data_IF_230348322294
#
_entry.id   IF_230348322294
#
_cell.length_a   1.000
_cell.length_b   1.000
_cell.length_c   1.000
_cell.angle_alpha   90.00
_cell.angle_beta   90.00
_cell.angle_gamma   90.00
#
_symmetry.space_group_name_H-M   'P 1'
#
loop_
_entity.id
_entity.type
_entity.pdbx_description
1 polymer ?
#
# COMPACT_ATOMS: atom_id res chain seq x y z
N UNK A 1 -18.81 -42.93 -21.64
CA UNK A 1 -18.28 -41.19 -21.75
C UNK A 1 -18.11 -41.52 -22.76
N UNK A 2 -18.00 -40.42 -24.21
CA UNK A 2 -18.18 -39.39 -25.39
C UNK A 2 -16.04 -39.14 -24.76
N UNK A 3 -15.44 -39.75 -25.85
CA UNK A 3 -13.85 -39.55 -25.34
C UNK A 3 -13.84 -37.69 -26.15
N UNK A 4 -13.19 -36.60 -24.89
CA UNK A 4 -12.82 -35.65 -25.23
C UNK A 4 -12.43 -35.52 -26.63
N UNK A 5 -12.57 -34.57 -27.82
CA UNK A 5 -11.63 -34.46 -28.99
C UNK A 5 -10.41 -33.65 -28.47
N UNK A 6 -9.21 -34.09 -28.96
CA UNK A 6 -8.42 -32.85 -29.43
C UNK A 6 -8.31 -31.74 -29.98
N UNK A 7 -7.82 -30.31 -29.50
CA UNK A 7 -8.02 -29.44 -30.61
C UNK A 7 -6.12 -29.13 -31.18
N UNK A 8 -6.56 -28.85 -32.79
CA UNK A 8 -5.44 -28.42 -33.03
C UNK A 8 -5.19 -27.17 -32.19
N UNK A 9 -3.57 -26.80 -31.95
CA UNK A 9 -3.13 -25.50 -31.55
C UNK A 9 -2.13 -24.99 -31.93
N UNK A 10 -1.60 -23.49 -32.24
CA UNK A 10 -1.17 -23.08 -33.44
C UNK A 10 0.38 -22.72 -32.33
N UNK A 11 1.39 -23.45 -32.42
CA UNK A 11 2.57 -23.12 -31.81
C UNK A 11 3.07 -21.61 -31.22
N UNK A 12 2.12 -21.64 -30.36
CA UNK A 12 1.76 -20.25 -29.21
C UNK A 12 3.42 -20.59 -28.19
N UNK A 13 4.20 -19.39 -27.97
CA UNK A 13 5.10 -19.18 -26.54
C UNK A 13 3.96 -18.09 -25.64
N UNK A 14 4.40 -18.57 -24.36
CA UNK A 14 3.72 -17.97 -23.45
C UNK A 14 4.85 -17.22 -22.47
N UNK A 15 4.90 -16.23 -22.02
CA UNK A 15 6.27 -15.95 -21.14
C UNK A 15 6.14 -16.00 -19.43
N UNK A 16 6.73 -16.73 -18.40
CA UNK A 16 6.30 -16.76 -17.16
C UNK A 16 5.69 -16.00 -16.13
N UNK A 17 5.27 -14.56 -17.16
CA UNK A 17 4.61 -13.68 -16.14
C UNK A 17 2.87 -14.29 -17.07
N UNK A 18 3.09 -14.59 -18.21
CA UNK A 18 1.60 -14.97 -18.77
C UNK A 18 1.46 -16.20 -17.93
N UNK A 19 2.33 -17.15 -17.73
CA UNK A 19 1.69 -18.57 -17.09
C UNK A 19 1.59 -18.20 -16.05
N UNK A 20 2.16 -17.82 -15.17
CA UNK A 20 1.51 -17.10 -13.71
C UNK A 20 0.10 -16.91 -13.70
N UNK A 21 -0.32 -15.99 -14.59
CA UNK A 21 -1.58 -15.46 -14.68
C UNK A 21 -2.63 -16.55 -15.06
N UNK A 22 -2.20 -17.54 -15.95
CA UNK A 22 -3.15 -18.69 -16.46
C UNK A 22 -2.87 -19.64 -15.23
N UNK A 23 -1.81 -19.74 -14.26
CA UNK A 23 -2.06 -20.97 -12.69
C UNK A 23 -2.31 -20.32 -11.87
N UNK A 24 -2.56 -18.75 -12.08
CA UNK A 24 -3.25 -18.84 -10.74
C UNK A 24 -5.06 -19.23 -10.89
N UNK A 25 -5.50 -19.40 -12.28
CA UNK A 25 -6.55 -19.81 -12.82
C UNK A 25 -7.93 -18.25 -12.21
N UNK A 26 -9.08 -18.19 -12.60
CA UNK A 26 -10.17 -17.36 -12.99
C UNK A 26 -11.28 -18.36 -11.95
N UNK A 27 -12.82 -17.26 -11.57
CA UNK A 27 -13.26 -17.69 -10.13
C UNK A 27 -14.23 -16.42 -11.01
N UNK A 28 -15.62 -16.87 -11.65
CA UNK A 28 -16.53 -16.09 -11.96
C UNK A 28 -17.81 -15.15 -10.65
N UNK A 29 -17.68 -14.22 -10.58
CA UNK A 29 -18.14 -13.70 -9.51
C UNK A 29 -19.39 -13.20 -9.67
N UNK A 30 -20.13 -12.93 -10.80
CA UNK A 30 -21.37 -12.11 -11.32
C UNK A 30 -21.97 -13.23 -12.44
N UNK A 31 -23.34 -13.00 -12.76
CA UNK A 31 -24.16 -13.63 -13.20
C UNK A 31 -23.68 -13.79 -14.75
N UNK A 32 -22.89 -13.00 -15.55
CA UNK A 32 -22.21 -12.10 -16.93
C UNK A 32 -20.65 -13.21 -17.38
N UNK A 33 -20.19 -13.89 -15.68
CA UNK A 33 -19.07 -14.39 -15.83
C UNK A 33 -19.42 -15.86 -16.32
N UNK A 34 -19.18 -15.87 -17.95
CA UNK A 34 -19.20 -17.18 -18.10
C UNK A 34 -18.83 -18.56 -17.62
N UNK A 35 -17.52 -18.51 -17.23
CA UNK A 35 -16.40 -19.73 -16.90
C UNK A 35 -15.70 -19.31 -16.17
N UNK A 36 -15.11 -20.80 -15.32
CA UNK A 36 -14.13 -20.92 -14.13
C UNK A 36 -13.21 -21.50 -14.43
N UNK A 37 -11.58 -21.04 -14.49
CA UNK A 37 -10.48 -21.81 -14.73
C UNK A 37 -9.85 -21.99 -13.37
N UNK A 38 -9.32 -22.88 -13.53
CA UNK A 38 -8.27 -23.59 -12.32
C UNK A 38 -7.06 -24.10 -12.93
N UNK A 39 -5.85 -24.52 -12.47
CA UNK A 39 -4.64 -25.18 -12.68
C UNK A 39 -4.70 -26.41 -11.77
N UNK A 40 -4.28 -27.75 -12.23
CA UNK A 40 -3.85 -29.03 -11.54
C UNK A 40 -2.05 -29.03 -12.26
N UNK A 41 -1.16 -28.51 -11.34
CA UNK A 41 0.37 -28.82 -11.91
C UNK A 41 0.48 -27.83 -13.33
N UNK A 42 0.65 -28.35 -13.97
CA UNK A 42 1.30 -27.99 -15.74
C UNK A 42 -0.63 -28.10 -16.47
N UNK A 43 -1.01 -28.68 -15.71
CA UNK A 43 -2.63 -28.77 -16.91
C UNK A 43 -3.98 -27.65 -16.31
N UNK A 44 -4.08 -26.94 -16.93
CA UNK A 44 -5.22 -25.64 -17.00
C UNK A 44 -6.47 -26.44 -17.61
N UNK A 45 -7.63 -26.36 -16.86
CA UNK A 45 -9.06 -26.54 -16.69
C UNK A 45 -9.73 -25.49 -16.87
N UNK A 46 -10.76 -25.24 -18.11
CA UNK A 46 -11.67 -24.45 -18.33
C UNK A 46 -13.33 -24.93 -17.85
N UNK A 47 -14.56 -24.32 -17.10
CA UNK A 47 -15.57 -24.78 -16.91
C UNK A 47 -16.01 -23.85 -17.07
N UNK A 48 -17.50 -24.31 -17.43
CA UNK A 48 -18.77 -23.25 -16.93
C UNK A 48 -19.27 -23.26 -15.60
N UNK A 49 -18.86 -21.77 -15.61
CA UNK A 49 -19.96 -21.43 -13.91
C UNK A 49 -20.82 -21.86 -13.74
N UNK A 50 -22.23 -21.79 -14.63
CA UNK A 50 -23.05 -22.22 -14.18
C UNK A 50 -23.67 -24.17 -13.80
N UNK A 51 -22.58 -24.39 -14.86
CA UNK A 51 -23.21 -25.83 -14.91
C UNK A 51 -22.33 -26.55 -14.33
N UNK A 52 -20.71 -26.12 -13.87
CA UNK A 52 -19.11 -26.86 -13.63
C UNK A 52 -18.86 -28.07 -14.16
N UNK A 53 -18.98 -28.43 -15.56
CA UNK A 53 -18.45 -28.86 -16.42
C UNK A 53 -17.69 -28.68 -17.27
N UNK A 54 -16.04 -28.75 -16.92
CA UNK A 54 -15.15 -29.19 -17.54
C UNK A 54 -15.50 -29.30 -18.96
N UNK A 55 -14.79 -27.97 -19.63
CA UNK A 55 -15.01 -27.90 -20.70
C UNK A 55 -13.75 -27.83 -21.85
N UNK A 56 -12.65 -27.33 -21.35
CA UNK A 56 -11.13 -27.17 -21.82
C UNK A 56 -10.74 -27.64 -20.70
N UNK A 57 -9.45 -28.48 -21.29
CA UNK A 57 -8.50 -28.71 -20.55
C UNK A 57 -7.23 -28.66 -21.66
N UNK A 58 -6.11 -28.01 -20.84
CA UNK A 58 -5.04 -27.52 -21.43
C UNK A 58 -3.71 -27.76 -20.78
N UNK A 59 -2.65 -28.86 -21.92
CA UNK A 59 -1.15 -29.28 -21.35
C UNK A 59 -0.10 -28.20 -21.41
N UNK A 60 0.22 -27.95 -20.59
CA UNK A 60 1.55 -26.93 -20.73
C UNK A 60 2.81 -28.07 -20.24
N UNK A 61 3.92 -27.77 -21.12
CA UNK A 61 5.14 -27.69 -21.01
C UNK A 61 5.66 -26.50 -21.51
N UNK A 62 7.14 -27.11 -20.39
CA UNK A 62 8.48 -25.86 -20.46
C UNK A 62 9.61 -25.93 -21.24
N UNK A 63 10.26 -25.34 -21.95
CA UNK A 63 11.57 -25.42 -22.41
C UNK A 63 12.04 -23.73 -21.74
N UNK A 64 13.72 -23.57 -22.29
CA UNK A 64 14.26 -22.86 -22.14
C UNK A 64 13.82 -21.45 -22.44
N UNK A 65 12.77 -21.19 -23.49
CA UNK A 65 11.92 -20.45 -24.11
C UNK A 65 10.76 -19.45 -23.72
N UNK A 66 10.08 -20.41 -22.93
CA UNK A 66 9.23 -20.47 -21.96
C UNK A 66 7.79 -21.46 -21.78
N UNK A 67 6.89 -21.28 -21.46
CA UNK A 67 5.89 -22.18 -21.87
C UNK A 67 5.19 -22.20 -22.92
N UNK A 68 4.42 -23.72 -23.33
CA UNK A 68 3.90 -23.81 -24.28
C UNK A 68 2.93 -25.17 -24.62
N UNK A 69 1.86 -24.97 -25.01
CA UNK A 69 0.92 -26.08 -24.86
C UNK A 69 0.98 -27.19 -25.92
N UNK A 70 1.21 -28.66 -24.70
CA UNK A 70 1.59 -29.96 -25.45
C UNK A 70 0.42 -30.51 -26.00
N UNK A 71 -0.76 -30.35 -25.08
CA UNK A 71 -1.99 -30.40 -25.65
C UNK A 71 -3.26 -30.20 -25.19
N UNK A 72 -4.18 -30.02 -26.11
CA UNK A 72 -5.26 -29.52 -25.23
C UNK A 72 -6.56 -30.25 -25.96
N UNK A 73 -8.23 -30.38 -25.54
CA UNK A 73 -8.97 -31.08 -25.17
C UNK A 73 -10.30 -30.13 -25.15
N UNK A 74 -11.41 -30.50 -25.75
CA UNK A 74 -12.72 -30.14 -25.36
C UNK A 74 -13.57 -31.35 -25.37
N UNK A 75 -14.08 -30.63 -24.43
CA UNK A 75 -15.50 -32.33 -24.39
C UNK A 75 -16.63 -32.25 -25.39
N UNK A 76 -16.98 -33.02 -25.67
CA UNK A 76 -17.69 -33.73 -27.19
C UNK A 76 -18.95 -34.39 -26.97
N UNK A 77 -19.15 -34.41 -25.42
CA UNK A 77 -20.67 -35.00 -25.15
C UNK A 77 -21.61 -33.79 -25.30
N UNK A 78 -22.56 -33.45 -26.32
CA UNK A 78 -23.76 -32.69 -26.52
C UNK A 78 -24.35 -32.22 -25.91
N UNK A 79 -24.70 -33.11 -24.74
CA UNK A 79 -25.76 -32.89 -23.66
C UNK A 79 -24.89 -31.71 -22.77
N UNK A 80 -23.45 -31.43 -22.87
CA UNK A 80 -22.52 -30.75 -21.77
C UNK A 80 -22.20 -29.73 -22.74
N UNK A 81 -21.30 -30.10 -23.78
CA UNK A 81 -21.15 -28.95 -24.60
C UNK A 81 -21.36 -28.72 -25.91
N UNK A 82 -22.51 -27.86 -26.58
CA UNK A 82 -22.47 -28.41 -27.86
C UNK A 82 -21.37 -27.45 -28.95
N UNK A 83 -20.33 -28.19 -29.26
CA UNK A 83 -20.07 -27.03 -30.26
C UNK A 83 -19.27 -27.90 -31.13
N UNK A 84 -18.67 -27.06 -32.24
CA UNK A 84 -17.98 -28.26 -33.20
C UNK A 84 -16.37 -28.24 -32.97
N UNK A 85 -15.30 -29.04 -33.33
CA UNK A 85 -14.05 -28.80 -33.20
C UNK A 85 -13.49 -27.49 -33.61
N UNK A 86 -14.03 -27.09 -34.90
CA UNK A 86 -13.68 -25.76 -35.58
C UNK A 86 -14.03 -24.62 -34.44
N UNK A 87 -15.51 -24.40 -33.77
CA UNK A 87 -15.50 -23.83 -33.09
C UNK A 87 -14.59 -23.88 -31.40
N UNK A 88 -14.61 -25.15 -31.07
CA UNK A 88 -13.50 -25.49 -29.74
C UNK A 88 -12.11 -24.49 -30.50
N UNK A 89 -11.44 -24.65 -31.34
CA UNK A 89 -10.17 -24.28 -31.76
C UNK A 89 -10.29 -23.19 -31.95
N UNK A 90 -11.16 -22.46 -32.21
CA UNK A 90 -11.35 -20.89 -32.08
C UNK A 90 -11.45 -20.08 -31.05
N UNK A 91 -12.50 -20.46 -29.85
CA UNK A 91 -12.79 -20.37 -28.60
C UNK A 91 -11.97 -20.38 -27.59
N UNK A 92 -11.09 -21.18 -27.84
CA UNK A 92 -10.11 -21.53 -26.37
C UNK A 92 -9.17 -20.32 -26.60
N UNK A 93 -8.27 -20.11 -27.47
CA UNK A 93 -7.29 -18.50 -27.63
C UNK A 93 -8.48 -17.82 -27.14
N UNK A 94 -9.32 -17.51 -27.80
CA UNK A 94 -9.95 -16.22 -27.06
C UNK A 94 -10.64 -16.55 -25.49
N UNK A 95 -10.48 -17.26 -25.44
CA UNK A 95 -10.99 -17.76 -23.50
C UNK A 95 -9.51 -17.56 -22.63
N UNK A 96 -8.27 -18.06 -23.39
CA UNK A 96 -7.32 -17.70 -22.63
C UNK A 96 -6.37 -16.34 -22.64
N UNK A 97 -6.84 -15.80 -23.43
CA UNK A 97 -6.77 -14.00 -24.15
C UNK A 97 -7.72 -13.33 -23.34
N UNK A 98 -9.22 -13.36 -23.57
CA UNK A 98 -9.87 -12.64 -22.48
C UNK A 98 -10.25 -12.99 -21.46
N UNK A 99 -10.34 -14.35 -20.91
CA UNK A 99 -10.74 -14.52 -19.41
C UNK A 99 -9.58 -14.79 -18.72
N UNK A 100 -8.52 -14.98 -18.85
CA UNK A 100 -7.30 -15.43 -18.21
C UNK A 100 -6.09 -13.98 -18.85
N UNK A 101 -6.13 -13.93 -19.72
CA UNK A 101 -4.75 -12.79 -20.20
C UNK A 101 -5.47 -11.13 -19.93
N UNK A 102 -6.33 -11.41 -20.19
CA UNK A 102 -7.02 -9.72 -20.34
C UNK A 102 -7.93 -9.03 -19.68
N UNK A 103 -8.44 -10.07 -18.57
CA UNK A 103 -9.10 -9.26 -17.94
C UNK A 103 -8.05 -9.10 -17.47
N UNK A 104 -7.48 -9.88 -16.81
CA UNK A 104 -5.92 -9.82 -15.94
C UNK A 104 -5.04 -9.13 -16.10
N UNK A 105 -4.93 -8.40 -17.31
CA UNK A 105 -3.99 -7.02 -18.00
C UNK A 105 -4.52 -6.09 -17.33
N UNK A 106 -6.09 -5.54 -17.68
CA UNK A 106 -6.69 -4.71 -17.36
C UNK A 106 -6.09 -4.54 -15.61
N UNK A 107 -6.43 -5.27 -14.28
CA UNK A 107 -6.31 -5.65 -13.03
C UNK A 107 -4.60 -5.63 -13.16
N UNK A 108 -3.91 -6.04 -14.06
CA UNK A 108 -2.09 -5.91 -13.65
C UNK A 108 -1.68 -4.39 -13.71
N UNK A 109 -2.52 -3.71 -15.02
CA UNK A 109 -2.51 -2.36 -15.11
C UNK A 109 -2.60 -1.54 -14.16
N UNK A 110 -3.87 -2.06 -13.50
CA UNK A 110 -4.79 -1.62 -12.53
C UNK A 110 -3.38 -1.49 -11.42
N UNK A 111 -3.03 -2.67 -10.93
CA UNK A 111 -1.68 -2.97 -10.19
C UNK A 111 -0.77 -2.46 -9.82
N UNK A 112 0.04 -2.22 -11.28
CA UNK A 112 0.86 -1.57 -11.92
C UNK A 112 0.55 -0.12 -11.43
N UNK A 113 -0.30 0.58 -11.74
CA UNK A 113 -0.67 2.05 -11.21
C UNK A 113 -1.20 2.33 -9.39
N UNK A 114 -1.34 1.80 -8.85
CA UNK A 114 -1.42 1.47 -7.87
C UNK A 114 -0.06 1.02 -7.23
N UNK A 115 0.74 0.52 -7.45
CA UNK A 115 1.77 0.16 -7.06
C UNK A 115 2.68 1.72 -7.14
N UNK A 116 2.69 2.68 -8.19
CA UNK A 116 3.22 3.72 -8.80
C UNK A 116 2.96 4.66 -7.81
N UNK A 117 1.67 4.73 -7.46
CA UNK A 117 1.15 5.51 -6.41
C UNK A 117 1.58 4.82 -4.85
N UNK A 118 1.85 4.24 -4.44
CA UNK A 118 2.62 3.69 -3.20
C UNK A 118 3.74 4.23 -2.89
N UNK A 119 4.64 3.49 -4.08
CA UNK A 119 5.63 3.91 -4.53
C UNK A 119 6.65 5.57 -4.27
N UNK A 120 5.18 6.39 -4.95
CA UNK A 120 5.66 7.90 -5.11
C UNK A 120 4.88 8.41 -3.75
N UNK A 121 4.27 7.79 -2.98
CA UNK A 121 3.91 8.14 -1.15
C UNK A 121 4.94 7.78 -0.99
N UNK A 122 5.89 6.45 -0.71
CA UNK A 122 6.69 5.99 0.36
C UNK A 122 8.02 6.61 0.06
N UNK A 123 8.76 7.54 -1.74
CA UNK A 123 9.55 8.29 -1.59
C UNK A 123 8.82 9.05 -0.83
N UNK A 124 8.32 9.95 -1.15
CA UNK A 124 8.00 11.09 -0.17
C UNK A 124 8.16 11.20 1.45
N UNK A 125 7.63 10.09 1.65
CA UNK A 125 7.59 9.68 2.96
C UNK A 125 9.17 9.16 3.56
N UNK A 126 9.64 8.53 2.57
CA UNK A 126 11.40 8.60 2.89
C UNK A 126 12.16 9.55 3.12
N UNK A 127 11.88 10.02 1.91
CA UNK A 127 12.31 11.67 2.00
C UNK A 127 12.33 12.63 3.42
N UNK A 128 11.18 12.21 3.64
CA UNK A 128 10.50 13.06 4.89
C UNK A 128 11.24 12.79 6.35
N UNK A 129 11.02 11.52 6.44
CA UNK A 129 11.86 10.63 7.42
C UNK A 129 12.73 10.96 7.81
N UNK A 130 13.65 10.72 6.54
CA UNK A 130 15.58 10.81 6.87
C UNK A 130 15.58 12.23 6.59
N UNK A 131 15.10 13.50 5.88
CA UNK A 131 15.43 14.42 6.31
C UNK A 131 15.27 15.23 7.72
N UNK A 132 14.08 14.88 7.67
CA UNK A 132 13.52 15.62 9.45
C UNK A 132 14.30 15.10 10.26
N UNK A 133 14.97 13.84 10.58
CA UNK A 133 15.97 12.75 11.89
C UNK A 133 17.13 13.71 12.01
N UNK A 134 17.37 14.71 10.64
CA UNK A 134 18.42 15.12 10.36
C UNK A 134 18.48 16.40 11.37
N UNK A 135 17.66 17.25 11.58
CA UNK A 135 16.68 18.27 12.64
C UNK A 135 17.37 17.97 14.22
N UNK A 136 16.75 16.86 14.67
CA UNK A 136 17.13 16.61 15.72
C UNK A 136 18.53 16.11 16.09
N UNK A 137 19.87 16.60 15.45
CA UNK A 137 21.00 16.92 15.80
C UNK A 137 21.02 18.68 15.87
N UNK A 138 21.67 18.73 17.04
CA UNK A 138 21.89 20.08 16.80
C UNK A 138 22.54 21.02 16.28
N UNK A 139 23.50 20.40 15.23
CA UNK A 139 24.40 21.17 14.49
C UNK A 139 23.84 21.48 12.91
N UNK A 140 22.35 21.18 13.04
CA UNK A 140 21.56 21.29 12.37
C UNK A 140 19.99 22.71 12.42
N UNK A 141 20.41 23.41 13.19
CA UNK A 141 19.64 24.18 13.81
C UNK A 141 19.24 25.54 12.89
N UNK A 142 20.73 25.57 12.41
CA UNK A 142 20.72 26.91 11.35
C UNK A 142 20.52 27.04 10.21
N UNK A 143 20.84 25.13 9.79
CA UNK A 143 20.08 24.66 8.50
C UNK A 143 18.33 25.16 8.66
N UNK A 144 18.21 24.14 9.68
CA UNK A 144 16.48 24.44 9.67
C UNK A 144 15.61 26.05 9.52
N UNK A 145 16.64 27.01 10.21
CA UNK A 145 16.01 27.57 10.77
C UNK A 145 15.98 28.88 8.67
N UNK A 146 17.41 28.27 8.09
CA UNK A 146 17.84 28.81 6.65
C UNK A 146 17.09 28.40 5.72
N UNK A 147 16.09 27.04 5.85
CA UNK A 147 15.62 26.15 5.07
C UNK A 147 16.61 25.86 3.70
N UNK A 148 17.64 25.34 4.80
CA UNK A 148 18.90 24.40 3.79
C UNK A 148 19.30 23.44 4.12
N UNK A 149 19.50 22.01 3.63
CA UNK A 149 19.69 20.64 3.66
C UNK A 149 21.09 20.51 4.17
N UNK A 150 21.12 19.52 5.43
CA UNK A 150 22.85 18.85 5.40
C UNK A 150 23.42 17.92 4.46
N UNK A 151 24.81 17.86 4.55
CA UNK A 151 25.27 17.00 3.33
C UNK A 151 24.60 15.41 3.65
N UNK A 152 24.11 15.18 2.45
CA UNK A 152 23.76 13.61 2.66
C UNK A 152 25.03 12.75 2.77
N UNK A 153 24.91 11.22 2.86
CA UNK A 153 23.25 10.41 2.93
C UNK A 153 22.44 10.96 4.30
N UNK A 154 21.48 11.06 3.81
CA UNK A 154 20.20 11.09 5.11
C UNK A 154 19.40 9.82 5.13
N UNK A 155 20.21 8.82 6.63
CA UNK A 155 19.58 7.39 7.10
C UNK A 155 18.19 8.47 7.50
N UNK A 156 17.39 7.22 7.21
CA UNK A 156 15.95 7.07 7.10
C UNK A 156 15.42 6.06 8.72
N UNK A 157 14.75 6.51 9.16
CA UNK A 157 14.66 5.65 10.84
C UNK A 157 13.59 4.08 10.67
N UNK A 158 12.74 4.15 11.80
CA UNK A 158 11.47 3.19 11.78
C UNK A 158 10.44 3.54 10.62
N UNK A 159 10.06 4.69 10.69
CA UNK A 159 9.04 5.23 9.75
C UNK A 159 9.25 4.76 8.54
N UNK A 160 10.04 4.74 8.18
CA UNK A 160 10.46 4.37 6.53
C UNK A 160 10.68 2.93 6.14
N UNK A 161 11.21 1.72 7.55
CA UNK A 161 11.53 0.77 7.81
C UNK A 161 9.90 0.02 7.45
N UNK A 162 9.12 0.52 8.29
CA UNK A 162 7.74 0.23 8.41
C UNK A 162 6.88 0.47 6.96
N UNK A 163 7.20 1.12 6.47
CA UNK A 163 6.44 1.87 5.22
C UNK A 163 7.42 0.76 4.37
N UNK A 164 8.11 0.80 3.75
CA UNK A 164 8.23 0.08 3.09
C UNK A 164 8.51 -1.45 3.31
N UNK A 165 8.28 -2.24 4.43
CA UNK A 165 7.33 -3.37 4.56
C UNK A 165 6.30 -3.57 4.48
N UNK A 166 5.35 -2.12 4.50
CA UNK A 166 4.11 -2.40 4.37
C UNK A 166 3.53 -2.27 2.62
N UNK A 167 4.82 -1.38 1.89
CA UNK A 167 4.35 -1.57 0.70
C UNK A 167 4.95 -2.62 -0.30
N UNK A 168 5.80 -3.40 0.55
CA UNK A 168 6.37 -4.93 0.03
C UNK A 168 5.64 -5.82 0.05
N UNK A 169 5.01 -5.81 1.51
CA UNK A 169 3.44 -6.61 1.34
C UNK A 169 2.01 -6.49 0.63
N UNK A 170 1.87 -5.65 0.60
CA UNK A 170 1.00 -5.31 -0.33
C UNK A 170 1.14 -5.36 -2.13
N UNK A 171 2.42 -5.44 -2.69
CA UNK A 171 3.50 -5.55 -3.78
C UNK A 171 3.09 -7.13 -3.83
N UNK A 172 3.67 -8.16 -2.86
CA UNK A 172 3.24 -9.50 -2.80
C UNK A 172 2.26 -10.19 -2.64
N UNK A 173 1.51 -9.49 -2.63
CA UNK A 173 -0.20 -10.23 -2.13
C UNK A 173 -1.34 -9.05 -3.12
N UNK A 174 -0.70 -8.28 -4.29
CA UNK A 174 -1.44 -7.89 -4.94
C UNK A 174 -2.84 -6.86 -4.25
N UNK A 175 -2.07 -6.06 -3.40
CA UNK A 175 -3.10 -5.05 -3.09
C UNK A 175 -3.64 -5.64 -1.69
N UNK A 176 -3.89 -7.18 -1.27
CA UNK A 176 -4.37 -7.58 -0.14
C UNK A 176 -3.70 -7.84 1.05
N UNK A 177 -4.19 -7.12 2.21
CA UNK A 177 -3.75 -6.62 3.31
C UNK A 177 -4.02 -8.36 4.01
N UNK A 178 -2.96 -8.95 4.86
CA UNK A 178 -3.36 -9.95 5.48
C UNK A 178 -1.87 -9.36 6.65
N UNK A 179 -3.12 -9.36 7.77
CA UNK A 179 -2.64 -9.12 9.68
C UNK A 179 -1.36 -9.96 9.69
N UNK A 180 -1.65 -11.21 9.74
CA UNK A 180 -0.86 -12.37 10.11
C UNK A 180 0.66 -11.92 9.44
N UNK A 181 0.62 -12.15 8.03
CA UNK A 181 1.77 -11.87 7.64
C UNK A 181 2.66 -10.60 7.95
N UNK A 182 1.66 -10.08 7.78
CA UNK A 182 2.27 -8.18 7.95
C UNK A 182 2.74 -8.23 9.13
N UNK A 183 2.00 -8.81 10.14
CA UNK A 183 2.54 -8.91 11.39
C UNK A 183 4.37 -9.42 12.07
N UNK A 184 4.47 -10.91 10.99
CA UNK A 184 5.50 -11.47 11.06
C UNK A 184 6.95 -10.73 10.28
N UNK A 185 6.34 -10.06 9.23
CA UNK A 185 7.14 -9.25 7.99
C UNK A 185 7.78 -8.47 9.02
N UNK A 186 7.05 -7.18 9.79
CA UNK A 186 7.21 -6.26 10.77
C UNK A 186 8.53 -6.56 11.55
N UNK A 187 8.36 -8.22 12.29
CA UNK A 187 8.59 -8.58 13.22
C UNK A 187 10.34 -8.92 12.45
N UNK A 188 10.28 -9.38 11.31
CA UNK A 188 11.65 -9.91 10.41
C UNK A 188 12.22 -9.39 10.25
N UNK A 189 11.65 -8.11 9.79
CA UNK A 189 12.40 -6.73 9.20
C UNK A 189 12.89 -5.76 10.22
N UNK A 190 12.57 -6.22 11.54
CA UNK A 190 12.69 -5.00 13.01
C UNK A 190 14.46 -4.81 12.88
N UNK A 191 14.44 -3.75 12.92
CA UNK A 191 16.14 -3.26 12.71
C UNK A 191 16.22 -2.13 14.26
N UNK A 192 16.92 -2.73 15.04
CA UNK A 192 16.88 -2.25 16.64
C UNK A 192 17.55 -0.40 16.20
N UNK A 193 18.47 -0.25 15.33
CA UNK A 193 18.96 0.53 15.33
C UNK A 193 18.02 1.64 14.27
N UNK A 194 16.90 1.68 14.10
CA UNK A 194 16.35 2.28 13.18
C UNK A 194 15.84 3.72 14.17
N UNK A 195 15.42 3.34 15.57
CA UNK A 195 14.39 4.29 16.02
C UNK A 195 13.37 3.79 16.73
N UNK A 196 12.94 2.77 17.26
CA UNK A 196 11.67 2.41 17.47
C UNK A 196 11.27 2.78 18.62
N UNK A 197 10.15 3.17 19.00
CA UNK A 197 10.30 3.04 20.70
C UNK A 197 9.93 1.85 21.44
N UNK A 198 10.25 2.19 22.78
CA UNK A 198 10.74 1.11 23.30
C UNK A 198 9.34 0.30 23.84
N UNK A 199 7.86 0.44 23.19
CA UNK A 199 6.91 -0.21 23.19
C UNK A 199 6.88 -1.29 21.66
N UNK A 200 6.98 -0.84 20.71
CA UNK A 200 7.56 -1.18 19.58
C UNK A 200 8.31 -2.36 19.36
N UNK A 201 9.71 -2.21 20.03
CA UNK A 201 10.42 -3.20 19.91
C UNK A 201 10.47 -4.25 20.91
N UNK A 202 9.34 -4.09 22.40
CA UNK A 202 8.52 -5.37 22.96
C UNK A 202 8.15 -5.98 22.27
N UNK A 203 6.82 -5.37 21.41
CA UNK A 203 6.07 -6.00 20.39
C UNK A 203 6.44 -6.80 19.47
N UNK A 204 7.30 -6.33 18.43
CA UNK A 204 7.95 -6.86 17.34
C UNK A 204 9.24 -8.14 17.59
N UNK A 205 9.76 -8.00 18.86
CA UNK A 205 10.50 -9.22 19.63
C UNK A 205 9.80 -10.48 20.19
N UNK A 206 8.41 -9.72 20.50
CA UNK A 206 7.42 -10.54 21.48
C UNK A 206 7.20 -11.25 19.94
N UNK A 207 6.44 -11.14 18.82
CA UNK A 207 6.28 -12.02 17.70
C UNK A 207 6.88 -12.72 17.39
N UNK A 208 8.52 -12.16 17.33
CA UNK A 208 9.75 -13.12 16.26
C UNK A 208 9.93 -13.93 17.47
N UNK A 209 9.39 -14.32 18.38
CA UNK A 209 9.53 -15.47 19.67
C UNK A 209 8.33 -16.43 19.38
N UNK A 210 7.49 -15.64 18.18
CA UNK A 210 5.89 -16.70 17.85
C UNK A 210 4.92 -16.46 19.04
N UNK A 211 5.10 -15.40 19.54
CA UNK A 211 3.89 -15.03 20.32
C UNK A 211 2.61 -14.08 18.96
N UNK A 212 1.44 -14.66 19.27
CA UNK A 212 0.44 -13.68 18.70
C UNK A 212 0.32 -12.15 18.71
N UNK A 213 0.70 -11.83 17.77
CA UNK A 213 0.40 -10.47 17.77
C UNK A 213 -0.71 -9.88 18.49
N UNK A 214 -2.24 -10.41 18.43
CA UNK A 214 -3.36 -10.01 18.77
C UNK A 214 -3.53 -9.75 20.30
N UNK A 215 -2.62 -10.67 20.65
CA UNK A 215 -2.35 -10.76 22.16
C UNK A 215 -1.67 -9.68 23.10
N UNK A 216 -0.26 -9.90 21.99
CA UNK A 216 0.86 -8.82 22.48
C UNK A 216 0.80 -7.04 22.40
N UNK A 217 0.05 -6.62 20.97
CA UNK A 217 -0.53 -5.66 20.82
C UNK A 217 -1.58 -4.98 22.13
N UNK A 218 -3.10 -5.67 21.81
CA UNK A 218 -3.81 -5.79 22.93
C UNK A 218 -3.39 -5.71 24.10
N UNK A 219 -2.32 -6.44 25.11
CA UNK A 219 -1.37 -5.95 26.28
C UNK A 219 -0.70 -5.07 26.49
N UNK A 220 -0.50 -4.12 25.39
CA UNK A 220 0.47 -2.49 25.49
C UNK A 220 -0.33 -1.86 26.26
N UNK A 221 0.00 -0.82 27.20
CA UNK A 221 0.18 -0.18 27.97
C UNK A 221 -1.23 -0.43 28.52
N UNK A 222 -0.92 -1.64 29.51
CA UNK A 222 -1.98 -2.13 30.84
C UNK A 222 -3.13 -2.78 30.44
N UNK A 223 -3.48 -3.38 28.71
CA UNK A 223 -4.60 -3.96 28.40
C UNK A 223 -5.13 -2.62 27.24
N UNK A 224 -4.79 -1.59 26.84
CA UNK A 224 -5.43 -0.50 26.21
C UNK A 224 -5.04 -0.44 24.60
N UNK A 225 -4.02 -1.15 24.40
CA UNK A 225 -3.07 -0.68 23.64
C UNK A 225 -1.89 0.47 22.61
N UNK A 226 -1.22 0.72 22.10
CA UNK A 226 -0.58 1.67 21.55
C UNK A 226 -1.42 2.90 20.89
N UNK A 227 -1.55 4.58 21.70
CA UNK A 227 -1.89 5.21 21.09
C UNK A 227 -1.20 6.49 20.18
N UNK A 228 0.08 5.46 20.41
CA UNK A 228 1.54 6.23 19.45
C UNK A 228 0.90 6.69 17.82
N UNK A 229 1.75 7.20 17.64
CA UNK A 229 1.96 7.78 16.05
C UNK A 229 2.46 6.44 14.74
N UNK A 230 2.79 5.65 15.64
CA UNK A 230 3.55 4.48 14.55
C UNK A 230 2.74 3.72 13.60
N UNK A 231 1.38 4.02 14.04
CA UNK A 231 0.68 3.93 13.11
C UNK A 231 0.40 4.40 11.80
N UNK A 232 -0.04 5.53 12.14
CA UNK A 232 0.17 6.91 11.06
C UNK A 232 1.34 7.21 10.58
N UNK A 233 2.59 7.18 11.00
CA UNK A 233 3.58 7.35 10.20
C UNK A 233 4.23 6.99 9.19
N UNK A 234 3.60 5.26 9.04
CA UNK A 234 3.82 4.28 7.85
C UNK A 234 2.52 4.13 6.77
N UNK A 235 1.57 4.70 7.18
CA UNK A 235 0.39 4.39 6.45
C UNK A 235 -0.06 5.36 4.95
N UNK A 236 0.42 6.24 4.62
CA UNK A 236 0.10 6.74 3.53
C UNK A 236 0.45 6.40 2.80
N UNK A 237 1.58 5.75 2.04
CA UNK A 237 1.87 4.47 1.01
C UNK A 237 0.11 3.38 0.74
N UNK A 238 -0.30 2.95 1.49
CA UNK A 238 -1.32 2.02 1.65
C UNK A 238 -2.53 2.50 1.35
N UNK A 239 -2.97 4.33 2.31
CA UNK A 239 -3.87 4.92 1.42
C UNK A 239 -3.41 5.30 -0.51
N UNK A 240 -2.52 5.54 -0.77
CA UNK A 240 -2.56 5.78 -2.19
C UNK A 240 -2.30 4.71 -2.71
N UNK A 241 -1.96 3.49 -2.27
CA UNK A 241 -2.41 1.82 -3.08
C UNK A 241 -3.79 1.91 -3.47
N UNK A 242 -4.54 2.14 -2.57
CA UNK A 242 -6.12 1.97 -2.42
C UNK A 242 -6.80 2.94 -2.86
N UNK A 243 -6.00 4.16 -3.71
CA UNK A 243 -6.96 5.29 -4.04
C UNK A 243 -7.97 5.08 -5.45
N UNK A 244 -7.67 4.30 -5.46
CA UNK A 244 -9.10 3.78 -6.95
C UNK A 244 -10.51 3.37 -6.39
N UNK A 245 -9.88 2.89 -4.65
CA UNK A 245 -11.39 3.01 -3.48
C UNK A 245 -12.04 4.28 -2.80
N UNK A 246 -13.19 4.10 -2.35
CA UNK A 246 -14.02 5.08 -1.75
C UNK A 246 -12.59 5.14 -0.27
N UNK A 247 -12.89 6.37 0.01
CA UNK A 247 -12.77 6.38 1.60
C UNK A 247 -12.82 5.31 2.92
N UNK A 248 -14.03 5.18 2.40
CA UNK A 248 -14.29 4.15 3.99
C UNK A 248 -13.73 2.75 3.55
N UNK A 249 -13.50 2.48 2.28
CA UNK A 249 -12.59 1.40 2.13
C UNK A 249 -11.23 1.38 2.63
N UNK A 250 -10.74 2.51 1.99
CA UNK A 250 -9.16 3.09 2.53
C UNK A 250 -8.86 2.93 4.26
N UNK A 251 -10.36 3.53 4.85
CA UNK A 251 -10.20 3.60 5.86
C UNK A 251 -10.82 2.45 7.19
N UNK A 252 -11.26 1.15 6.59
CA UNK A 252 -11.33 -0.33 6.76
C UNK A 252 -10.01 -1.03 6.31
N UNK A 253 -9.08 -0.50 5.89
CA UNK A 253 -8.08 -1.60 5.28
C UNK A 253 -6.92 -0.90 6.55
N UNK A 254 -6.74 0.76 6.43
CA UNK A 254 -5.92 0.95 7.06
C UNK A 254 -6.25 0.92 8.65
N UNK A 255 -7.45 0.71 9.24
CA UNK A 255 -7.50 0.10 10.60
C UNK A 255 -6.94 -1.47 10.98
N UNK A 256 -7.05 -2.07 10.09
CA UNK A 256 -6.57 -3.08 9.78
C UNK A 256 -5.12 -3.36 10.10
N UNK A 257 -4.53 -2.54 9.19
CA UNK A 257 -3.12 -2.24 9.11
C UNK A 257 -2.40 -1.62 10.50
N UNK A 258 -3.02 -0.82 11.34
CA UNK A 258 -3.00 -0.42 12.38
C UNK A 258 -3.37 -1.23 13.65
N UNK A 259 -3.87 -2.17 13.40
CA UNK A 259 -4.29 -3.28 14.83
C UNK A 259 -3.11 -4.04 14.57
N UNK A 260 -2.16 -4.92 13.89
CA UNK A 260 -1.14 -5.12 14.34
C UNK A 260 -0.41 -4.68 14.98
N UNK A 261 -0.10 -3.18 15.29
CA UNK A 261 0.77 -2.73 16.29
C UNK A 261 0.18 -1.52 17.37
N UNK A 262 -0.67 -1.39 17.34
CA UNK A 262 -1.65 -0.02 17.55
C UNK A 262 -3.54 -0.77 17.56
N UNK A 263 -3.57 -1.28 18.46
CA UNK A 263 -5.11 -1.47 18.79
C UNK A 263 -6.09 -0.41 19.99
N UNK A 264 -5.50 0.42 20.14
CA UNK A 264 -5.78 1.69 20.86
C UNK A 264 -6.83 2.52 19.89
N UNK A 265 -7.96 2.88 19.87
CA UNK A 265 -8.88 3.73 19.44
C UNK A 265 -7.99 4.81 18.47
N UNK A 266 -7.41 5.20 19.12
CA UNK A 266 -6.87 6.57 18.82
C UNK A 266 -5.60 6.11 17.79
N UNK A 267 -4.67 5.38 17.92
CA UNK A 267 -3.88 4.71 17.67
C UNK A 267 -4.21 4.54 15.94
N UNK A 268 -5.39 4.09 16.07
CA UNK A 268 -6.20 3.39 14.85
C UNK A 268 -6.43 4.47 14.11
N UNK A 269 -7.14 5.45 14.54
CA UNK A 269 -8.42 6.97 14.16
C UNK A 269 -6.74 7.84 13.22
N UNK A 270 -5.52 7.64 14.18
CA UNK A 270 -4.38 8.47 13.84
C UNK A 270 -4.21 7.71 12.07
N UNK A 271 -4.00 6.08 12.20
CA UNK A 271 -3.41 5.92 10.93
C UNK A 271 -4.52 5.84 9.69
N UNK A 272 -6.23 5.86 10.30
CA UNK A 272 -7.27 6.03 9.46
C UNK A 272 -7.19 7.35 8.41
N UNK A 273 -6.84 8.60 9.30
CA UNK A 273 -6.98 10.04 8.95
C UNK A 273 -5.84 10.19 7.89
N UNK A 274 -4.48 9.64 7.97
CA UNK A 274 -3.23 9.54 7.21
C UNK A 274 -3.83 8.88 5.92
N UNK A 275 -4.11 7.30 6.17
CA UNK A 275 -4.51 6.49 4.76
C UNK A 275 -5.67 7.48 4.07
N UNK A 276 -6.65 7.51 4.45
CA UNK A 276 -7.51 8.65 3.92
C UNK A 276 -6.92 9.86 2.92
N UNK A 277 -6.26 10.67 3.63
CA UNK A 277 -5.55 11.85 3.23
C UNK A 277 -4.67 11.88 1.78
N UNK A 278 -3.82 10.33 2.41
CA UNK A 278 -2.50 10.17 0.91
C UNK A 278 -3.90 9.43 -0.22
N UNK A 279 -5.06 8.74 0.14
CA UNK A 279 -5.83 8.17 -1.05
C UNK A 279 -6.63 8.93 -1.46
N UNK A 280 -7.18 10.52 -1.32
CA UNK A 280 -8.11 11.13 -1.75
C UNK A 280 -6.95 12.44 -2.17
N UNK A 281 -5.82 12.09 -1.48
CA UNK A 281 -4.69 13.23 -2.25
C UNK A 281 -3.74 12.40 -3.87
N UNK A 282 -4.19 11.66 -3.59
CA UNK A 282 -3.33 10.28 -5.04
C UNK A 282 -4.72 9.97 -5.81
N UNK A 283 -6.16 10.44 -5.85
CA UNK A 283 -7.19 10.44 -6.94
C UNK A 283 -6.64 10.98 -8.10
N UNK A 284 -7.60 10.19 -9.63
CA UNK A 284 -7.18 10.79 -10.42
C UNK A 284 -7.79 12.92 -10.50
N UNK A 285 -8.81 12.82 -9.46
CA UNK A 285 -9.35 14.18 -9.30
C UNK A 285 -9.36 14.77 -8.26
N UNK A 286 -8.33 14.99 -7.07
CA UNK A 286 -8.09 15.36 -5.92
C UNK A 286 -8.60 16.21 -5.48
N UNK A 287 -9.37 16.51 -3.85
CA UNK A 287 -10.02 17.39 -4.18
C UNK A 287 -9.09 18.72 -3.42
N UNK A 288 -9.83 19.80 -3.17
CA UNK A 288 -9.36 21.22 -2.73
C UNK A 288 -8.52 20.98 -1.17
N UNK A 289 -8.23 22.01 -1.04
CA UNK A 289 -7.46 21.66 0.57
C UNK A 289 -8.07 21.89 1.89
N UNK A 290 -9.43 22.20 1.83
CA UNK A 290 -10.69 22.97 2.42
C UNK A 290 -11.10 20.99 2.63
N UNK A 291 -11.92 20.71 1.02
CA UNK A 291 -12.31 19.71 1.02
C UNK A 291 -11.53 18.04 1.57
N UNK A 292 -10.53 18.02 1.49
CA UNK A 292 -9.05 17.18 1.58
C UNK A 292 -10.13 17.07 3.04
N UNK A 293 -9.40 18.27 3.96
CA UNK A 293 -10.02 17.92 5.36
C UNK A 293 -11.22 17.53 5.81
N UNK A 294 -12.09 18.25 5.08
CA UNK A 294 -13.68 18.02 4.97
C UNK A 294 -13.90 16.61 4.98
N UNK A 295 -13.22 15.53 3.92
CA UNK A 295 -13.40 13.97 3.83
C UNK A 295 -12.95 13.63 4.75
N UNK A 296 -11.35 13.73 5.31
CA UNK A 296 -10.43 12.95 6.07
C UNK A 296 -11.71 13.02 7.35
N UNK A 297 -12.03 14.18 7.75
CA UNK A 297 -12.94 14.55 9.00
C UNK A 297 -13.89 13.13 8.99
N UNK A 298 -14.74 13.18 8.34
CA UNK A 298 -16.08 12.14 7.84
C UNK A 298 -15.71 10.75 8.12
N UNK A 299 -14.55 10.47 7.85
CA UNK A 299 -14.18 9.03 7.69
C UNK A 299 -13.32 8.90 8.87
N UNK A 300 -12.97 9.66 9.58
CA UNK A 300 -11.89 9.28 11.04
C UNK A 300 -12.56 8.82 11.86
N UNK A 301 -12.61 7.67 12.81
CA UNK A 301 -13.62 7.48 13.74
C UNK A 301 -13.27 8.54 14.81
N UNK A 302 -14.29 8.49 15.63
CA UNK A 302 -15.02 9.37 16.79
C UNK A 302 -14.04 9.34 17.90
N UNK A 303 -12.98 10.31 18.56
CA UNK A 303 -12.03 10.26 19.35
C UNK A 303 -11.30 11.42 19.00
N UNK A 304 -10.36 11.50 20.27
CA UNK A 304 -9.20 12.80 20.54
C UNK A 304 -8.73 13.20 18.56
N UNK A 305 -8.36 12.24 17.93
CA UNK A 305 -7.73 12.29 16.39
C UNK A 305 -8.53 13.50 15.46
N UNK A 306 -10.15 12.45 16.00
CA UNK A 306 -11.41 13.71 15.09
C UNK A 306 -11.62 14.89 15.47
N UNK A 307 -11.35 15.32 16.85
CA UNK A 307 -11.60 16.44 17.45
C UNK A 307 -10.09 17.14 16.81
N UNK A 308 -8.88 16.96 17.24
CA UNK A 308 -8.05 17.89 16.85
C UNK A 308 -8.24 18.11 15.47
N UNK A 309 -8.47 17.35 14.40
CA UNK A 309 -8.79 17.77 12.71
C UNK A 309 -10.06 18.49 12.71
N UNK A 310 -10.83 18.27 13.42
CA UNK A 310 -12.12 19.58 13.37
C UNK A 310 -11.41 20.90 14.17
N UNK A 311 -10.49 20.79 14.85
CA UNK A 311 -9.93 22.15 15.38
C UNK A 311 -8.84 22.52 14.60
N UNK A 312 -7.98 21.87 13.96
CA UNK A 312 -6.96 22.21 12.74
C UNK A 312 -7.83 23.05 11.67
N UNK A 313 -8.89 22.10 11.09
CA UNK A 313 -9.78 22.43 10.22
C UNK A 313 -10.55 24.16 10.91
N UNK A 314 -10.49 24.51 11.20
CA UNK A 314 -11.14 25.74 12.20
C UNK A 314 -10.43 26.96 12.11
N UNK A 315 -8.81 26.59 11.10
CA UNK A 315 -7.68 27.40 10.85
C UNK A 315 -7.52 27.50 9.66
N UNK A 316 -7.54 29.25 8.87
CA UNK A 316 -7.26 28.71 7.51
C UNK A 316 -5.69 28.87 7.25
N UNK A 317 -5.56 28.56 5.84
CA UNK A 317 -4.42 28.20 5.29
C UNK A 317 -3.32 29.44 5.40
N UNK A 318 -3.35 30.57 5.46
CA UNK A 318 -2.78 31.53 5.79
C UNK A 318 -2.13 31.58 7.78
N UNK A 319 -2.89 30.76 8.28
CA UNK A 319 -2.17 30.65 9.52
C UNK A 319 -1.22 30.02 10.04
N UNK A 320 -0.19 30.52 10.85
CA UNK A 320 1.08 30.54 11.01
C UNK A 320 0.82 28.88 11.73
N UNK A 321 1.63 27.82 10.99
CA UNK A 321 1.82 26.49 11.76
C UNK A 321 2.37 26.67 12.95
N UNK A 322 2.75 27.29 13.44
CA UNK A 322 3.37 27.18 15.45
C UNK A 322 2.21 27.49 15.44
N UNK A 323 1.07 28.64 15.77
CA UNK A 323 -0.53 28.75 16.09
C UNK A 323 -1.12 27.51 16.43
N UNK A 324 -0.86 27.26 14.53
CA UNK A 324 -1.96 25.76 14.71
C UNK A 324 -1.55 25.05 15.78
N UNK A 325 -0.31 24.60 15.91
CA UNK A 325 0.10 23.19 17.01
C UNK A 325 -0.28 23.81 18.05
N UNK A 326 -0.55 24.97 18.34
CA UNK A 326 -0.40 25.07 20.16
C UNK A 326 -1.63 24.48 20.48
N UNK A 327 -2.71 24.47 19.34
CA UNK A 327 -3.85 24.38 19.65
C UNK A 327 -4.13 22.35 19.62
N UNK A 328 -3.57 21.80 18.36
CA UNK A 328 -3.78 20.51 18.13
C UNK A 328 -2.62 19.58 18.56
N UNK A 329 -1.38 20.15 18.65
CA UNK A 329 0.00 19.41 18.79
C UNK A 329 0.96 18.95 17.90
N UNK A 330 2.06 19.30 17.86
CA UNK A 330 3.23 18.78 17.27
C UNK A 330 4.02 17.63 17.27
N UNK A 331 3.58 16.74 17.59
CA UNK A 331 3.77 15.08 18.06
C UNK A 331 4.83 14.50 18.74
N UNK A 332 5.21 15.49 19.63
CA UNK A 332 5.90 16.08 21.33
C UNK A 332 5.78 14.73 22.10
N UNK A 333 4.89 14.14 21.95
CA UNK A 333 3.88 13.69 23.26
C UNK A 333 4.09 12.30 22.29
N UNK A 334 4.28 12.05 21.23
CA UNK A 334 4.27 11.02 20.22
C UNK A 334 3.07 10.14 20.33
N UNK A 335 2.09 10.46 20.22
CA UNK A 335 0.71 10.39 20.27
C UNK A 335 0.14 10.47 19.19
N UNK A 336 -0.76 10.09 18.43
CA UNK A 336 -1.74 9.97 17.39
C UNK A 336 -2.37 11.48 17.32
N UNK A 337 -3.05 11.32 18.56
CA UNK A 337 -4.00 12.65 18.49
C UNK A 337 -3.05 14.14 18.51
N UNK A 338 -1.75 13.81 18.90
CA UNK A 338 -0.77 15.18 18.86
C UNK A 338 -0.10 15.35 17.86
N UNK A 339 -0.31 14.54 17.12
CA UNK A 339 0.91 14.38 15.61
C UNK A 339 -0.32 14.68 14.63
N UNK A 340 -1.60 13.91 14.59
CA UNK A 340 -2.01 13.69 13.46
C UNK A 340 -2.62 14.87 12.46
N UNK A 341 -3.23 15.49 13.69
CA UNK A 341 -4.20 16.93 12.94
C UNK A 341 -3.62 18.00 12.44
N UNK A 342 -2.46 18.32 13.02
CA UNK A 342 -1.30 18.94 12.43
C UNK A 342 -0.65 18.69 10.59
N UNK A 343 -0.44 17.42 10.75
CA UNK A 343 -0.10 16.90 9.80
C UNK A 343 -0.94 17.27 8.48
N UNK A 344 -2.28 16.64 8.90
CA UNK A 344 -2.82 16.47 7.43
C UNK A 344 -3.62 18.19 7.04
N UNK A 345 -3.42 18.87 8.21
CA UNK A 345 -3.66 20.26 7.56
C UNK A 345 -2.06 20.89 6.90
N UNK A 346 -1.27 20.52 7.69
CA UNK A 346 0.25 20.81 6.37
C UNK A 346 -0.14 20.24 5.20
N UNK A 347 -0.48 19.06 5.21
CA UNK A 347 -0.23 18.45 4.01
C UNK A 347 -1.41 18.89 2.68
N UNK A 348 -2.70 19.36 3.66
CA UNK A 348 -3.80 20.22 2.85
C UNK A 348 -3.01 21.50 2.34
N UNK A 349 -2.29 22.15 2.93
CA UNK A 349 -2.39 23.18 2.83
C UNK A 349 -1.02 23.40 1.96
N UNK A 350 -0.16 22.71 1.50
CA UNK A 350 0.77 22.17 0.66
C UNK A 350 0.60 21.15 -0.32
N UNK A 351 -0.65 20.99 -0.53
CA UNK A 351 -0.52 19.94 -2.37
C UNK A 351 -0.06 20.58 -3.36
N UNK A 352 0.51 19.87 -3.90
CA UNK A 352 1.58 20.06 -5.25
C UNK A 352 2.96 20.92 -4.64
N UNK A 353 3.16 21.35 -3.36
CA UNK A 353 4.64 21.91 -3.02
C UNK A 353 5.15 21.02 -1.91
N UNK A 354 5.89 19.97 -2.12
CA UNK A 354 6.63 19.11 -1.46
C UNK A 354 7.37 19.56 -0.65
N UNK A 355 8.50 20.64 -1.31
CA UNK A 355 9.55 21.52 -0.52
C UNK A 355 8.76 22.30 0.32
N UNK A 356 7.62 23.55 -0.17
CA UNK A 356 7.10 24.05 1.10
C UNK A 356 6.69 23.61 2.12
N UNK A 357 5.58 22.16 1.95
CA UNK A 357 5.02 21.37 3.07
C UNK A 357 6.26 20.89 3.56
N UNK A 358 7.45 20.52 2.90
CA UNK A 358 8.14 19.87 4.47
C UNK A 358 8.85 20.75 5.57
N UNK A 359 9.26 21.93 4.90
CA UNK A 359 9.82 23.20 5.19
C UNK A 359 8.72 23.56 6.68
N UNK A 360 7.76 23.91 5.84
CA UNK A 360 6.74 24.34 7.37
C UNK A 360 6.52 23.10 8.20
N UNK A 361 6.75 21.74 8.14
CA UNK A 361 6.38 20.64 8.83
C UNK A 361 7.77 20.70 10.06
N UNK A 362 8.76 20.75 8.90
CA UNK A 362 10.00 20.55 9.96
C UNK A 362 10.55 22.23 11.29
N UNK A 363 9.89 23.00 10.53
CA UNK A 363 9.94 24.43 11.28
C UNK A 363 9.11 24.15 12.49
N UNK A 364 8.38 23.72 12.59
CA UNK A 364 7.55 23.24 13.76
C UNK A 364 7.73 22.85 14.80
N UNK A 365 8.57 22.15 14.74
CA UNK A 365 9.33 21.06 16.17
C UNK A 365 8.62 19.52 16.21
N UNK A 366 8.89 19.44 17.67
CA UNK A 366 8.40 17.99 17.99
C UNK A 366 8.49 17.21 17.53
N UNK A 367 7.65 15.86 17.00
CA UNK A 367 8.38 14.62 16.23
C UNK A 367 8.99 14.82 14.74
N UNK A 368 9.72 15.60 14.48
CA UNK A 368 10.18 15.79 13.17
C UNK A 368 9.92 14.86 11.95
N UNK A 369 10.65 14.10 12.71
CA UNK A 369 10.80 13.06 11.46
C UNK A 369 9.72 12.21 10.99
N UNK A 370 8.99 11.99 12.28
CA UNK A 370 6.96 11.25 12.25
C UNK A 370 6.14 12.28 11.20
N UNK A 371 6.29 13.54 11.44
CA UNK A 371 5.51 14.87 10.70
C UNK A 371 5.79 14.83 9.96
N UNK A 372 7.67 15.25 9.52
CA UNK A 372 7.74 15.47 7.57
C UNK A 372 7.44 13.71 7.21
N UNK A 373 7.27 12.50 7.58
CA UNK A 373 7.15 11.22 6.99
C UNK A 373 5.97 11.10 6.73
N UNK A 374 4.59 11.73 7.18
CA UNK A 374 3.59 11.60 6.88
C UNK A 374 3.15 12.81 6.25
N UNK A 375 3.50 14.12 6.47
CA UNK A 375 3.30 15.19 5.02
C UNK A 375 3.97 14.60 4.29
N UNK A 376 5.39 13.94 4.12
CA UNK A 376 6.10 13.83 2.41
C UNK A 376 5.46 12.90 2.02
N UNK A 377 4.73 11.80 2.82
CA UNK A 377 3.96 10.88 2.52
C UNK A 377 2.50 10.98 1.79
N UNK A 378 1.99 11.99 2.46
CA UNK A 378 0.49 12.26 1.63
C UNK A 378 0.90 13.11 0.14
N UNK A 379 1.89 14.02 0.74
CA UNK A 379 2.46 15.14 -0.69
C UNK A 379 2.86 14.54 -1.74
N UNK A 380 3.82 13.33 -1.51
CA UNK A 380 4.35 12.39 -2.48
C UNK A 380 3.23 11.66 -3.22
N UNK A 381 1.54 11.90 -2.29
CA UNK A 381 0.93 10.48 -3.30
C UNK A 381 0.38 11.84 -4.17
N UNK A 382 0.21 12.66 -3.69
CA UNK A 382 -0.39 14.33 -4.48
C UNK A 382 0.65 13.83 -6.16
N UNK A 383 1.72 14.22 -5.68
CA UNK A 383 2.39 15.19 -6.96
C UNK A 383 3.30 13.58 -7.43
N UNK A 384 3.18 12.63 -7.44
CA UNK A 384 3.19 11.29 -8.10
C UNK A 384 5.05 11.38 -7.92
N UNK A 385 5.70 10.46 -8.85
CA UNK A 385 7.18 10.38 -9.09
C UNK A 385 8.36 11.35 -8.36
N UNK A 386 7.36 12.55 -9.04
CA UNK A 386 9.04 13.99 -9.74
C UNK A 386 8.15 14.85 -8.09
N UNK A 387 7.21 14.41 -7.18
CA UNK A 387 7.24 15.72 -6.29
C UNK A 387 8.22 15.78 -5.44
N UNK A 388 9.24 15.19 -5.36
CA UNK A 388 10.25 15.30 -4.41
C UNK A 388 11.27 15.62 -5.22
N UNK A 389 11.87 16.73 -4.72
CA UNK A 389 13.07 17.39 -6.04
C UNK A 389 14.05 16.35 -5.57
N UNK A 390 14.70 16.08 -6.76
CA UNK A 390 15.88 14.83 -6.96
C UNK A 390 17.40 15.01 -6.32
N UNK A 391 17.58 16.18 -5.74
CA UNK A 391 18.73 16.28 -5.12
C UNK A 391 18.37 16.03 -3.76
N UNK A 392 16.70 15.80 -3.02
CA UNK A 392 16.92 15.38 -1.67
C UNK A 392 16.66 13.72 -1.98
N UNK A 393 15.90 13.49 -2.97
CA UNK A 393 15.95 11.54 -3.20
C UNK A 393 17.24 11.27 -3.30
N UNK A 394 18.52 11.61 -3.97
CA UNK A 394 19.71 11.22 -4.23
C UNK A 394 20.65 11.14 -2.78
N UNK A 395 19.94 12.33 -2.10
CA UNK A 395 20.98 12.35 -0.58
C UNK A 395 19.91 11.16 -0.12
N UNK A 396 18.97 10.48 0.09
CA UNK A 396 18.65 9.63 1.22
C UNK A 396 18.91 8.39 0.77
N UNK A 397 18.98 7.33 1.77
CA UNK A 397 19.59 6.38 1.79
C UNK A 397 18.34 5.27 0.95
N UNK A 398 18.92 4.37 -0.05
CA UNK A 398 17.94 3.96 -0.31
C UNK A 398 16.55 2.92 0.44
N UNK A 399 15.22 3.10 -0.04
CA UNK A 399 14.23 2.02 0.53
C UNK A 399 14.77 0.94 0.63
N UNK A 400 15.43 -0.05 -0.47
CA UNK A 400 15.37 -1.26 -0.59
C UNK A 400 17.04 -1.11 -1.20
N UNK A 401 17.83 -2.32 -0.82
CA UNK A 401 19.16 -2.29 -1.00
C UNK A 401 19.29 -2.59 -2.59
N UNK A 402 19.85 -1.91 -3.54
CA UNK A 402 20.46 -2.39 -4.65
C UNK A 402 20.62 -3.85 -4.63
N UNK A 403 20.32 -4.70 -5.39
CA UNK A 403 21.11 -5.99 -5.96
C UNK A 403 22.25 -5.74 -5.94
N UNK A 404 23.30 -6.16 -5.52
CA UNK A 404 24.71 -6.03 -5.37
C UNK A 404 24.57 -6.98 -6.44
N UNK A 405 25.36 -6.20 -7.92
CA UNK A 405 26.27 -7.03 -9.24
C UNK A 405 27.08 -7.77 -8.26
N UNK A 406 26.85 -8.78 -8.28
CA UNK A 406 27.74 -9.76 -7.89
C UNK A 406 28.10 -10.86 -8.75
#
# INVERSE_FOLDING_TARGET
MVAPHPIDWPDRRFTEDEWQLISYGFRAQQMEDKWNAWCDGDTLHLGRSWTGYEIYRVEFGQDDTGRFITAAYAESAPDRYNATAEYSATMLPVLLDMVLLAHRRSETFTLENQAQRAEASLTGLRVGDALGSQFFLPSNRDRLRERSTPAGPWRWTDDTQMATVLVDHLTRRYGLLREDNLAAEFAEAFDLYRGYGPGAVQLLRGIARGGDWRELASAMFGGTGSMGNGAAMRIAPLGAWHADHTPAVVATVAARSAEVTHRHPEGIAAAVAVAVAAALASSDDPPDSADLLTQVIAHTPDGLVKDGLISANGFGFDTDPAEVAETVGNGSQVLGPDTVPLCVWLAARHLGDYRAGFWATASVGGDVDTNCAIVGGILGAYGGPDSVPPQWRDATEPARPRPTDT
#
